data_IF_445320511586
#
_entry.id   IF_445320511586
#
_cell.length_a   1.000
_cell.length_b   1.000
_cell.length_c   1.000
_cell.angle_alpha   90.00
_cell.angle_beta   90.00
_cell.angle_gamma   90.00
#
_symmetry.space_group_name_H-M   'P 1'
#
loop_
_entity.id
_entity.type
_entity.pdbx_description
1 polymer ?
#
# COMPACT_ATOMS: atom_id res chain seq x y z
N UNK A 1 -11.49 -4.19 1.75
CA UNK A 1 -10.02 -4.25 2.85
C UNK A 1 -9.68 -5.82 1.98
N UNK A 2 -8.56 -5.80 0.97
CA UNK A 2 -8.06 -7.09 0.28
C UNK A 2 -7.29 -8.06 1.96
N UNK A 3 -7.44 -9.33 1.98
CA UNK A 3 -7.13 -10.09 2.61
C UNK A 3 -5.67 -10.42 2.82
N UNK A 4 -4.56 -10.06 1.66
CA UNK A 4 -3.30 -9.91 1.87
C UNK A 4 -3.23 -8.49 2.55
N UNK A 5 -3.51 -7.83 2.61
CA UNK A 5 -2.75 -6.88 3.57
C UNK A 5 -3.58 -6.74 5.30
N UNK A 6 -3.48 -7.72 5.53
CA UNK A 6 -3.72 -8.38 6.70
C UNK A 6 -2.85 -8.94 7.10
N UNK A 7 -2.61 -9.95 6.31
CA UNK A 7 -1.65 -10.90 6.49
C UNK A 7 0.02 -10.09 6.44
N UNK A 8 0.22 -9.21 5.62
CA UNK A 8 1.33 -8.41 5.70
C UNK A 8 1.44 -7.50 7.60
N UNK A 9 -0.12 -7.25 8.07
CA UNK A 9 0.43 -6.45 9.05
C UNK A 9 1.04 -7.61 9.85
N UNK A 10 0.04 -8.55 9.89
CA UNK A 10 0.55 -9.76 11.04
C UNK A 10 2.00 -9.98 10.94
N UNK A 11 2.10 -9.96 9.75
CA UNK A 11 3.84 -10.18 9.83
C UNK A 11 5.10 -9.20 10.04
N UNK A 12 4.09 -8.16 9.82
CA UNK A 12 4.79 -6.74 10.10
C UNK A 12 4.82 -6.60 12.37
N UNK A 13 3.90 -7.03 12.93
CA UNK A 13 3.90 -6.96 14.30
C UNK A 13 4.66 -8.02 14.66
N UNK A 14 4.55 -9.52 14.00
CA UNK A 14 5.48 -10.40 14.20
C UNK A 14 7.10 -9.92 14.13
N UNK A 15 7.54 -9.35 13.10
CA UNK A 15 8.96 -8.96 13.11
C UNK A 15 9.18 -7.83 14.27
N UNK A 16 8.42 -6.55 14.17
CA UNK A 16 8.34 -6.04 15.44
C UNK A 16 8.49 -6.64 16.75
N UNK A 17 7.97 -8.06 17.03
CA UNK A 17 8.28 -8.31 18.29
C UNK A 17 9.46 -9.03 18.73
N UNK A 18 10.08 -9.65 17.43
CA UNK A 18 11.04 -9.70 17.97
C UNK A 18 12.15 -8.59 18.41
N UNK A 19 12.78 -7.66 17.36
CA UNK A 19 13.43 -6.59 18.02
C UNK A 19 12.69 -5.43 18.05
N UNK A 20 11.50 -5.16 19.01
CA UNK A 20 10.96 -3.72 19.49
C UNK A 20 11.76 -2.74 20.09
N UNK A 21 13.56 -2.85 20.46
CA UNK A 21 14.24 -1.48 20.24
C UNK A 21 14.63 -1.29 19.46
N UNK A 22 14.82 -1.82 18.29
CA UNK A 22 15.13 -1.28 16.66
C UNK A 22 13.95 -0.62 16.11
N UNK A 23 13.14 -0.69 16.37
CA UNK A 23 11.81 0.01 16.02
C UNK A 23 11.05 1.04 16.97
N UNK A 24 11.88 1.43 18.10
CA UNK A 24 10.93 2.58 19.10
C UNK A 24 9.94 1.68 19.86
N UNK A 25 9.26 0.50 19.41
CA UNK A 25 7.91 0.69 20.23
C UNK A 25 7.88 -0.09 21.14
N UNK A 26 7.07 0.21 21.90
CA UNK A 26 7.04 -0.38 23.04
C UNK A 26 5.74 -1.50 23.11
N UNK A 27 6.08 -2.29 24.40
CA UNK A 27 5.56 -3.67 24.16
C UNK A 27 3.72 -3.65 24.43
N UNK A 28 3.07 -2.48 25.09
CA UNK A 28 1.94 -1.93 25.47
C UNK A 28 1.02 -1.57 23.86
N UNK A 29 1.92 -0.66 23.44
CA UNK A 29 1.77 -0.83 21.95
C UNK A 29 1.44 -1.82 20.84
N UNK A 30 2.48 -2.83 20.86
CA UNK A 30 2.88 -3.90 19.85
C UNK A 30 1.25 -4.77 20.39
N UNK A 31 0.81 -4.97 21.56
CA UNK A 31 -0.21 -5.84 22.36
C UNK A 31 -1.67 -4.90 21.62
N UNK A 32 -1.66 -3.43 21.67
CA UNK A 32 -2.85 -3.00 20.98
C UNK A 32 -2.82 -3.07 19.34
N UNK A 33 -1.68 -2.87 18.76
CA UNK A 33 -1.96 -3.57 17.05
C UNK A 33 -2.40 -4.93 17.27
N UNK A 34 -1.83 -5.83 18.19
CA UNK A 34 -2.14 -7.26 17.89
C UNK A 34 -3.93 -7.79 17.78
N UNK A 35 -4.34 -7.03 18.81
CA UNK A 35 -6.25 -6.67 19.03
C UNK A 35 -6.62 -5.90 18.16
N UNK A 36 -6.13 -4.87 17.75
CA UNK A 36 -6.77 -4.19 16.21
C UNK A 36 -6.66 -5.59 15.07
N UNK A 37 -5.90 -5.84 14.68
CA UNK A 37 -5.26 -6.70 13.45
C UNK A 37 -6.21 -8.01 13.90
N UNK A 38 -6.43 -8.78 15.25
CA UNK A 38 -7.41 -9.31 15.29
C UNK A 38 -9.10 -9.14 15.06
N UNK A 39 -9.47 -7.64 15.56
CA UNK A 39 -10.45 -6.99 15.59
C UNK A 39 -10.87 -7.08 14.13
N UNK A 40 -10.02 -6.46 13.38
CA UNK A 40 -10.12 -6.39 11.76
C UNK A 40 -10.35 -7.75 10.93
N UNK A 41 -9.63 -8.56 11.54
CA UNK A 41 -10.19 -10.23 10.64
C UNK A 41 -11.45 -10.53 10.89
N UNK A 42 -11.85 -10.19 12.28
CA UNK A 42 -13.03 -10.96 12.60
C UNK A 42 -14.15 -9.88 12.06
N UNK A 43 -14.22 -8.96 11.76
CA UNK A 43 -15.17 -7.93 10.63
C UNK A 43 -14.96 -8.17 9.79
N UNK A 44 -13.87 -8.41 9.01
CA UNK A 44 -13.32 -8.73 7.19
C UNK A 44 -14.67 -10.06 7.19
N UNK A 45 -14.20 -11.04 8.01
CA UNK A 45 -14.87 -12.42 7.97
C UNK A 45 -16.25 -12.14 8.44
N UNK A 46 -16.80 -11.68 8.41
CA UNK A 46 -18.31 -11.65 9.15
C UNK A 46 -18.95 -10.81 7.58
N UNK A 47 -18.07 -9.45 7.23
CA UNK A 47 -18.68 -9.06 6.29
C UNK A 47 -18.86 -9.81 4.98
N UNK A 48 -17.55 -10.92 4.92
CA UNK A 48 -17.48 -11.49 3.66
C UNK A 48 -18.38 -12.67 3.93
N UNK A 49 -18.98 -13.38 4.93
CA UNK A 49 -19.76 -14.18 5.02
C UNK A 49 -21.20 -13.81 4.45
N UNK A 50 -21.63 -12.52 5.48
CA UNK A 50 -22.74 -11.98 5.00
C UNK A 50 -22.90 -11.42 3.26
N UNK A 51 -22.71 -11.06 3.08
CA UNK A 51 -21.56 -10.60 0.94
C UNK A 51 -22.34 -11.85 0.47
N UNK A 52 -21.45 -13.29 0.91
CA UNK A 52 -22.14 -14.63 0.29
C UNK A 52 -22.78 -14.96 0.48
N UNK A 53 -23.65 -15.10 1.68
CA UNK A 53 -24.95 -15.03 1.81
C UNK A 53 -26.17 -14.85 1.36
N UNK A 54 -25.63 -13.18 1.25
CA UNK A 54 -26.87 -12.46 -0.24
C UNK A 54 -26.36 -12.58 -1.27
N UNK A 55 -25.21 -13.17 -1.58
CA UNK A 55 -25.03 -13.63 -3.31
C UNK A 55 -25.93 -14.44 -3.79
N UNK A 56 -25.95 -15.51 -3.12
CA UNK A 56 -27.27 -16.92 -3.31
C UNK A 56 -28.59 -16.14 -3.40
N UNK A 57 -29.17 -14.93 -3.40
CA UNK A 57 -30.56 -14.49 -3.83
C UNK A 57 -30.73 -13.87 -4.89
N UNK A 58 -29.55 -13.63 -5.41
CA UNK A 58 -29.39 -12.63 -6.31
C UNK A 58 -29.20 -13.51 -7.46
N UNK A 59 -28.64 -14.55 -7.92
CA UNK A 59 -28.54 -15.10 -9.46
C UNK A 59 -30.05 -15.89 -9.05
N UNK A 60 -31.12 -16.79 -8.42
CA UNK A 60 -32.12 -16.65 -8.94
C UNK A 60 -33.16 -15.77 -8.86
N UNK A 61 -33.03 -14.82 -8.82
CA UNK A 61 -33.97 -13.17 -9.55
C UNK A 61 -33.62 -12.92 -10.89
N UNK A 62 -32.26 -13.27 -11.11
CA UNK A 62 -31.99 -12.64 -12.22
C UNK A 62 -32.49 -13.95 -13.67
N UNK A 63 -32.69 -14.69 -13.36
CA UNK A 63 -33.07 -16.23 -14.18
C UNK A 63 -34.40 -15.91 -13.92
N UNK A 64 -35.10 -15.53 -13.33
CA UNK A 64 -36.63 -15.60 -13.16
C UNK A 64 -37.04 -14.48 -13.94
N UNK A 65 -36.43 -12.76 -14.27
CA UNK A 65 -37.01 -11.51 -15.00
C UNK A 65 -36.54 -12.08 -16.49
N UNK A 66 -35.53 -12.84 -16.54
CA UNK A 66 -35.36 -13.39 -18.62
C UNK A 66 -36.42 -14.24 -18.69
N UNK A 67 -36.79 -15.49 -18.01
CA UNK A 67 -38.06 -15.97 -18.44
C UNK A 67 -39.58 -15.18 -18.41
N UNK A 68 -39.49 -14.13 -17.83
CA UNK A 68 -40.68 -13.32 -17.51
C UNK A 68 -41.04 -12.60 -18.96
N UNK A 69 -39.87 -12.17 -19.24
CA UNK A 69 -39.83 -10.86 -20.48
C UNK A 69 -39.89 -12.00 -22.04
N UNK A 70 -39.32 -13.25 -21.48
CA UNK A 70 -40.06 -13.90 -22.76
C UNK A 70 -41.34 -14.71 -23.16
N UNK A 71 -41.75 -14.79 -22.03
CA UNK A 71 -43.26 -14.99 -22.37
C UNK A 71 -44.22 -13.82 -22.78
N UNK A 72 -44.03 -12.19 -22.53
CA UNK A 72 -44.48 -11.56 -22.80
C UNK A 72 -44.39 -11.14 -24.21
N UNK A 73 -43.35 -11.50 -25.44
CA UNK A 73 -43.10 -11.91 -26.31
C UNK A 73 -44.34 -12.56 -27.01
N UNK A 74 -44.83 -13.85 -26.29
CA UNK A 74 -45.68 -14.36 -27.41
C UNK A 74 -46.68 -13.93 -27.54
N UNK A 75 -46.90 -13.68 -28.79
CA UNK A 75 -48.10 -12.57 -29.48
C UNK A 75 -49.65 -14.04 -29.32
N UNK A 76 -50.46 -14.21 -28.82
CA UNK A 76 -51.70 -14.72 -29.92
C UNK A 76 -52.47 -14.35 -30.38
N UNK A 77 -52.17 -14.33 -31.61
CA UNK A 77 -53.50 -14.58 -32.65
C UNK A 77 -54.45 -15.42 -32.55
N UNK A 78 -55.57 -14.38 -32.23
CA UNK A 78 -57.28 -15.08 -32.65
C UNK A 78 -58.10 -13.68 -32.39
N UNK A 79 -58.81 -13.73 -33.38
CA UNK A 79 -60.22 -13.24 -34.17
C UNK A 79 -61.08 -13.20 -32.78
N UNK A 80 -62.16 -11.95 -31.88
CA UNK A 80 -63.02 -11.90 -31.41
C UNK A 80 -62.85 -11.55 -29.71
N UNK A 81 -63.07 -10.64 -29.57
CA UNK A 81 -63.84 -10.28 -28.34
C UNK A 81 -63.60 -8.50 -27.96
N UNK A 82 -64.64 -8.02 -28.69
CA UNK A 82 -64.18 -6.45 -28.50
C UNK A 82 -65.20 -5.90 -27.06
N UNK A 83 -65.83 -6.77 -26.33
CA UNK A 83 -66.48 -6.09 -24.67
C UNK A 83 -66.15 -7.10 -23.62
N UNK A 84 -65.15 -7.75 -23.45
CA UNK A 84 -64.34 -7.81 -22.55
C UNK A 84 -63.15 -7.20 -22.50
N UNK A 85 -62.57 -6.06 -23.47
CA UNK A 85 -61.12 -5.94 -23.41
C UNK A 85 -61.17 -4.27 -22.26
N UNK A 86 -62.78 -4.19 -22.13
CA UNK A 86 -62.38 -2.75 -21.57
C UNK A 86 -61.66 -2.59 -19.92
N UNK A 87 -62.31 -3.81 -19.23
CA UNK A 87 -61.32 -4.16 -17.67
C UNK A 87 -60.09 -4.12 -17.70
N UNK A 88 -59.52 -5.29 -18.89
CA UNK A 88 -58.52 -5.83 -19.17
C UNK A 88 -57.33 -4.59 -19.38
N UNK A 89 -57.89 -3.52 -20.40
CA UNK A 89 -57.08 -2.41 -20.58
C UNK A 89 -56.92 -1.31 -19.01
N UNK A 90 -57.79 -1.27 -18.29
CA UNK A 90 -57.50 -0.43 -17.04
C UNK A 90 -56.84 -1.00 -16.21
N UNK A 91 -56.99 -2.36 -15.99
CA UNK A 91 -55.87 -3.45 -15.25
C UNK A 91 -54.23 -2.64 -15.81
N UNK A 92 -54.46 -2.59 -16.90
CA UNK A 92 -53.10 -2.48 -17.73
C UNK A 92 -52.38 -1.45 -17.51
N UNK A 93 -53.32 -0.47 -17.67
CA UNK A 93 -52.88 0.95 -17.13
C UNK A 93 -52.43 1.23 -16.20
N UNK A 94 -52.93 0.67 -15.16
CA UNK A 94 -52.43 0.69 -13.51
C UNK A 94 -51.37 0.34 -13.57
N UNK A 95 -51.05 -0.95 -14.25
CA UNK A 95 -49.77 -1.79 -14.04
C UNK A 95 -48.79 -0.88 -14.28
N UNK A 96 -48.99 -0.79 -15.48
CA UNK A 96 -48.22 0.56 -16.41
C UNK A 96 -47.60 1.53 -15.58
N UNK A 97 -48.55 2.05 -15.07
CA UNK A 97 -48.22 3.26 -14.16
C UNK A 97 -47.39 2.67 -13.14
N UNK A 98 -47.83 1.79 -12.53
CA UNK A 98 -47.19 1.87 -11.25
C UNK A 98 -45.79 0.75 -11.43
N UNK A 99 -45.35 0.64 -12.51
CA UNK A 99 -44.17 0.04 -12.96
C UNK A 99 -43.60 1.17 -13.32
N UNK A 100 -44.12 2.44 -14.66
CA UNK A 100 -42.96 3.52 -14.64
C UNK A 100 -42.73 4.12 -13.49
N UNK A 101 -43.87 4.37 -12.28
CA UNK A 101 -44.01 5.38 -11.16
C UNK A 101 -42.22 4.05 -10.09
N UNK A 102 -42.25 2.87 -10.57
CA UNK A 102 -40.92 2.40 -10.05
C UNK A 102 -39.87 2.72 -10.22
N UNK A 103 -39.75 2.94 -11.62
CA UNK A 103 -38.28 3.22 -12.36
C UNK A 103 -38.15 4.11 -12.41
N UNK A 104 -39.52 5.25 -12.12
CA UNK A 104 -38.64 6.44 -11.77
C UNK A 104 -37.89 6.88 -10.28
N UNK A 105 -38.81 5.62 -9.70
CA UNK A 105 -38.08 6.10 -8.33
C UNK A 105 -36.09 5.30 -8.43
N UNK A 106 -36.35 4.25 -9.53
CA UNK A 106 -34.70 3.89 -9.48
C UNK A 106 -34.03 4.81 -9.85
N UNK A 107 -34.60 5.14 -11.18
CA UNK A 107 -33.73 6.18 -12.28
C UNK A 107 -33.24 7.42 -10.53
N UNK A 108 -34.10 7.81 -10.17
CA UNK A 108 -33.87 9.03 -8.97
C UNK A 108 -32.83 8.81 -7.75
N UNK A 109 -33.04 7.26 -7.72
CA UNK A 109 -31.69 6.66 -6.22
C UNK A 109 -30.56 6.13 -7.37
N UNK A 110 -30.35 5.83 -8.30
CA UNK A 110 -28.86 5.60 -9.58
C UNK A 110 -28.43 7.42 -10.11
N UNK A 111 -29.06 8.44 -10.04
CA UNK A 111 -28.58 9.49 -10.10
C UNK A 111 -28.13 10.42 -8.97
N UNK A 112 -28.69 9.93 -7.48
CA UNK A 112 -28.06 10.15 -6.17
C UNK A 112 -27.03 9.68 -5.98
N UNK A 113 -26.82 8.19 -6.39
CA UNK A 113 -25.24 7.48 -6.04
C UNK A 113 -24.37 7.89 -7.21
N UNK A 114 -24.42 8.63 -8.53
CA UNK A 114 -23.78 8.96 -9.12
C UNK A 114 -23.36 10.70 -8.75
N UNK A 115 -24.01 11.25 -8.34
CA UNK A 115 -23.76 12.05 -7.46
C UNK A 115 -22.99 11.91 -6.68
N UNK A 116 -22.98 11.72 -6.02
CA UNK A 116 -21.62 10.60 -4.73
C UNK A 116 -20.64 10.10 -5.34
N UNK A 117 -20.85 9.49 -6.35
CA UNK A 117 -19.44 8.33 -6.86
C UNK A 117 -19.07 9.94 -7.55
N UNK A 118 -19.76 11.00 -8.12
CA UNK A 118 -18.50 12.00 -8.99
C UNK A 118 -17.96 12.86 -7.90
N UNK A 119 -18.48 12.91 -6.60
CA UNK A 119 -17.93 13.75 -6.00
C UNK A 119 -16.87 13.13 -5.43
N UNK A 120 -16.63 11.71 -5.16
CA UNK A 120 -16.06 10.75 -4.71
C UNK A 120 -14.60 10.99 -5.46
N UNK A 121 -14.98 10.83 -6.82
CA UNK A 121 -13.69 10.79 -8.02
C UNK A 121 -13.38 12.43 -8.30
N UNK A 122 -14.02 13.14 -7.91
CA UNK A 122 -13.40 15.14 -7.92
C UNK A 122 -12.50 14.84 -6.50
N UNK A 123 -12.96 14.03 -5.04
CA UNK A 123 -11.91 14.13 -4.38
C UNK A 123 -11.03 13.75 -4.76
N UNK A 124 -10.70 12.09 -4.84
CA UNK A 124 -9.87 11.39 -5.99
C UNK A 124 -8.53 12.12 -6.69
N UNK A 125 -9.57 12.79 -7.35
CA UNK A 125 -8.54 13.83 -8.47
C UNK A 125 -8.04 14.56 -7.61
N UNK A 126 -8.33 15.57 -6.33
CA UNK A 126 -7.71 16.25 -5.81
C UNK A 126 -6.42 15.55 -5.08
N UNK A 127 -6.67 14.57 -4.47
CA UNK A 127 -5.97 13.72 -3.70
C UNK A 127 -4.53 12.82 -4.93
N UNK A 128 -4.88 12.79 -5.81
CA UNK A 128 -3.49 12.34 -7.07
C UNK A 128 -3.14 13.89 -7.86
N UNK A 129 -3.56 15.06 -7.56
CA UNK A 129 -3.14 16.18 -7.46
C UNK A 129 -1.75 16.39 -6.43
N UNK A 130 -2.10 16.34 -5.39
CA UNK A 130 -1.39 16.18 -4.01
C UNK A 130 -0.50 15.54 -3.81
N UNK A 131 -0.57 14.41 -4.35
CA UNK A 131 0.43 12.75 -5.17
C UNK A 131 1.57 13.25 -5.54
N UNK A 132 0.90 13.50 -6.81
CA UNK A 132 1.76 14.20 -7.86
C UNK A 132 2.76 15.35 -7.68
N UNK A 133 2.32 16.35 -6.94
CA UNK A 133 3.28 17.04 -6.03
C UNK A 133 3.81 17.16 -5.11
N UNK A 134 3.67 16.18 -4.49
CA UNK A 134 5.11 15.31 -3.12
C UNK A 134 5.43 14.19 -4.06
N UNK A 135 5.49 13.35 -5.38
CA UNK A 135 6.58 12.75 -5.65
C UNK A 135 7.29 13.85 -6.58
N UNK A 136 7.44 14.78 -6.94
CA UNK A 136 8.14 15.73 -7.40
C UNK A 136 9.22 16.67 -6.48
N UNK A 137 8.00 16.61 -4.95
CA UNK A 137 9.36 16.76 -4.28
C UNK A 137 10.54 16.17 -3.36
N UNK A 138 9.77 14.33 -3.61
CA UNK A 138 10.60 13.61 -3.35
C UNK A 138 11.76 13.18 -4.27
N UNK A 139 11.21 13.76 -5.72
CA UNK A 139 12.67 13.75 -6.66
C UNK A 139 13.62 14.63 -6.65
N UNK A 140 13.38 15.81 -5.81
CA UNK A 140 13.96 16.82 -5.57
C UNK A 140 14.64 16.50 -4.18
N UNK A 141 14.35 15.75 -4.01
CA UNK A 141 15.20 15.37 -1.95
C UNK A 141 16.02 14.58 -2.16
N UNK A 142 15.71 13.41 -3.43
CA UNK A 142 16.45 12.37 -3.85
C UNK A 142 17.41 12.62 -4.51
N UNK A 143 17.58 13.68 -5.26
CA UNK A 143 18.62 14.18 -6.14
C UNK A 143 19.87 15.26 -5.15
N UNK A 144 19.30 15.62 -4.31
CA UNK A 144 20.04 16.54 -2.89
C UNK A 144 20.95 15.37 -2.26
N UNK A 145 19.87 14.19 -2.12
CA UNK A 145 20.76 13.12 -0.84
C UNK A 145 21.43 12.71 -2.03
N UNK A 146 21.33 12.75 -3.16
CA UNK A 146 22.44 11.83 -4.28
C UNK A 146 23.69 12.73 -3.99
N UNK A 147 23.57 14.37 -4.23
CA UNK A 147 24.50 14.81 -4.08
C UNK A 147 25.54 14.63 -2.51
N UNK A 148 24.88 15.04 -1.85
CA UNK A 148 25.31 14.45 -0.66
C UNK A 148 26.27 13.57 -0.16
N UNK A 149 25.38 12.51 -0.70
CA UNK A 149 26.07 10.64 -1.08
C UNK A 149 27.45 11.15 -1.67
N UNK A 150 27.76 11.24 -3.15
CA UNK A 150 28.72 11.85 -3.36
C UNK A 150 29.59 12.67 -3.11
N UNK A 151 29.33 13.56 -1.98
CA UNK A 151 29.99 14.32 -0.79
C UNK A 151 30.63 13.59 0.16
N UNK A 152 30.02 12.56 0.49
CA UNK A 152 30.26 12.43 1.65
C UNK A 152 31.13 10.80 1.09
N UNK A 153 31.06 10.13 0.36
CA UNK A 153 32.06 9.09 -0.51
C UNK A 153 33.66 9.20 -1.22
N UNK A 154 33.33 10.80 -1.25
CA UNK A 154 34.51 11.50 -1.78
C UNK A 154 35.38 11.99 -0.33
N UNK A 155 34.74 12.26 0.76
CA UNK A 155 35.24 11.98 2.18
C UNK A 155 35.65 10.73 2.98
N UNK A 156 34.97 10.03 2.45
CA UNK A 156 35.32 8.79 2.54
C UNK A 156 36.68 8.27 1.97
N UNK A 157 36.65 8.41 0.61
CA UNK A 157 37.71 7.87 0.05
C UNK A 157 38.79 8.25 0.38
N UNK A 158 39.01 9.62 0.95
CA UNK A 158 40.00 10.48 1.38
C UNK A 158 40.52 9.90 2.35
N UNK A 159 39.40 9.66 3.51
CA UNK A 159 39.96 8.94 4.95
C UNK A 159 40.37 7.44 4.57
N UNK A 160 40.14 6.76 3.75
CA UNK A 160 40.70 5.58 3.25
C UNK A 160 42.24 5.86 3.26
N UNK A 161 41.94 7.03 1.92
CA UNK A 161 43.40 7.34 1.74
C UNK A 161 44.58 7.58 2.49
N UNK A 162 43.92 8.44 3.59
CA UNK A 162 44.84 9.18 4.95
C UNK A 162 45.08 7.47 5.54
N UNK A 163 44.26 6.82 6.16
CA UNK A 163 44.45 5.47 6.74
C UNK A 163 44.95 4.45 6.07
N UNK A 164 45.37 4.38 4.65
CA UNK A 164 46.20 3.60 3.91
C UNK A 164 47.85 3.88 4.07
N UNK A 165 47.93 5.76 4.38
CA UNK A 165 49.23 6.28 4.34
C UNK A 165 49.15 5.88 5.29
N UNK A 166 48.76 6.23 6.72
CA UNK A 166 49.22 5.89 8.26
C UNK A 166 49.70 4.41 8.24
N UNK A 167 48.85 3.53 7.78
CA UNK A 167 49.60 2.18 7.65
C UNK A 167 50.61 1.91 7.23
N UNK A 168 50.88 3.01 6.05
CA UNK A 168 52.48 2.37 5.28
C UNK A 168 53.49 3.00 5.92
N UNK A 169 52.83 4.29 6.46
CA UNK A 169 54.12 5.58 7.52
C UNK A 169 54.52 4.36 8.77
N UNK A 170 53.82 3.21 9.22
CA UNK A 170 53.45 2.57 10.33
C UNK A 170 54.43 1.46 9.70
N UNK A 171 54.62 1.31 8.75
CA UNK A 171 55.23 -0.19 7.98
C UNK A 171 56.43 -0.60 8.59
N UNK A 172 56.90 -1.65 8.50
CA UNK A 172 58.24 -2.12 8.93
C UNK A 172 59.20 -1.18 8.29
N UNK A 173 59.03 -0.82 7.90
CA UNK A 173 60.31 0.06 6.71
C UNK A 173 61.24 0.99 8.06
N UNK A 174 59.63 2.24 8.04
CA UNK A 174 60.56 2.95 8.98
C UNK A 174 60.33 2.75 10.25
N UNK A 175 59.78 1.59 10.80
CA UNK A 175 60.87 1.32 12.50
C UNK A 175 61.93 0.13 12.35
N UNK A 176 61.77 -0.57 10.60
CA UNK A 176 63.53 -0.73 10.67
C UNK A 176 64.65 0.07 10.45
N UNK A 177 64.41 1.41 10.14
CA UNK A 177 65.06 2.74 9.97
C UNK A 177 65.25 3.06 11.13
N UNK A 178 64.56 3.05 12.17
CA UNK A 178 64.94 3.64 13.62
C UNK A 178 65.72 2.83 14.33
N UNK A 179 65.48 1.55 14.18
CA UNK A 179 66.02 0.65 15.01
C UNK A 179 67.70 0.87 14.75
N UNK A 180 67.95 0.82 13.09
CA UNK A 180 69.42 0.97 12.78
C UNK A 180 69.88 1.87 13.20
N UNK A 181 69.09 3.40 13.22
CA UNK A 181 69.83 4.31 13.52
C UNK A 181 70.01 4.93 15.10
N UNK A 182 69.44 3.57 15.85
CA UNK A 182 69.45 3.66 17.29
C UNK A 182 70.16 2.80 17.96
N UNK A 183 71.20 1.92 16.74
CA UNK A 183 71.36 0.73 17.24
C UNK A 183 73.39 0.88 16.87
N UNK A 184 73.34 2.27 15.22
CA UNK A 184 74.50 2.58 15.27
C UNK A 184 74.84 4.16 16.11
N UNK A 185 74.04 4.21 16.41
CA UNK A 185 74.30 5.51 18.21
C UNK A 185 74.88 4.89 19.25
N UNK A 186 74.25 3.43 19.56
CA UNK A 186 74.65 2.37 20.53
C UNK A 186 75.83 2.27 20.27
N UNK A 187 76.48 1.48 19.38
CA UNK A 187 77.89 1.47 18.50
C UNK A 187 78.76 2.56 18.98
N UNK A 188 78.57 3.84 18.31
CA UNK A 188 79.00 5.22 18.27
C UNK A 188 79.44 5.66 20.10
N UNK A 189 78.17 5.46 20.77
CA UNK A 189 78.41 5.48 22.38
C UNK A 189 79.33 4.18 22.88
N UNK A 190 79.29 3.31 22.54
CA UNK A 190 79.84 2.24 23.26
C UNK A 190 81.80 2.24 22.92
N UNK A 191 81.36 2.69 21.99
CA UNK A 191 83.32 2.74 21.21
C UNK A 191 83.98 4.01 22.09
N UNK A 192 83.05 5.35 22.10
CA UNK A 192 83.93 6.38 22.99
C UNK A 192 83.98 6.00 24.17
N UNK A 193 82.92 5.11 25.02
CA UNK A 193 83.10 4.74 26.32
C UNK A 193 84.42 3.84 26.42
N UNK A 194 84.68 3.20 25.61
CA UNK A 194 85.37 2.14 25.77
C UNK A 194 86.97 2.41 25.55
N UNK A 195 86.83 3.60 24.42
CA UNK A 195 88.37 4.24 23.92
C UNK A 195 89.11 5.93 24.92
N UNK A 196 87.85 6.14 25.75
CA UNK A 196 87.89 7.42 26.84
C UNK A 196 88.31 6.31 27.97
#
# INVERSE_FOLDING_TARGET
>A
MNPLYLDELDKAIAVASKDPSWYGIDEVELESRRRWTSSARTQVGNVKKAVEAGKGSSTASHASVNAMHQELMRLPNSRQTDTYNQYAAQDNDDFIQSESDRQMLLIKRQDEELDELSLSVQRIGGVGLTIHEELIGQERIIDDLGSEMDGTSNRLDFVQKKVAMVMKKASAKGQIMMILGLFALFIFLFILVFFT
#
